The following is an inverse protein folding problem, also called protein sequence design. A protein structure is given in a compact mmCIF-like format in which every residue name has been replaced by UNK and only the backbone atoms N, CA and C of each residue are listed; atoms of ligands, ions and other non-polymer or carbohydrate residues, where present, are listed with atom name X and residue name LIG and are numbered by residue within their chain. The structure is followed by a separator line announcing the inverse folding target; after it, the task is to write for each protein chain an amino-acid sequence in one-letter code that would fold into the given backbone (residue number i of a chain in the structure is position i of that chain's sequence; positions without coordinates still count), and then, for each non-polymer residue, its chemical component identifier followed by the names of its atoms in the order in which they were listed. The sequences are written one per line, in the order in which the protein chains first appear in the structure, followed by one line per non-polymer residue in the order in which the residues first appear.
data_IF_496010672866
#
_entry.id   IF_496010672866
#
_cell.length_a   1.000
_cell.length_b   1.000
_cell.length_c   1.000
_cell.angle_alpha   90.00
_cell.angle_beta   90.00
_cell.angle_gamma   90.00
#
_symmetry.space_group_name_H-M   'P 1'
#
loop_
_entity.id
_entity.type
_entity.pdbx_description
1 polymer ?
#
# COMPACT_ATOMS: atom_id res chain seq x y z
N UNK A 1 16.61 14.47 -3.98
CA UNK A 1 15.74 15.55 -5.27
C UNK A 1 14.63 16.05 -4.24
N UNK A 2 14.60 16.95 -3.69
CA UNK A 2 13.27 17.34 -3.00
C UNK A 2 12.10 17.93 -4.16
N UNK A 3 11.13 17.33 -4.71
CA UNK A 3 9.96 17.32 -6.06
C UNK A 3 8.96 17.42 -4.97
N UNK A 4 8.35 19.02 -4.99
CA UNK A 4 7.49 19.80 -4.60
C UNK A 4 6.55 20.30 -5.14
N UNK A 5 5.21 19.65 -5.07
CA UNK A 5 4.12 19.45 -5.71
C UNK A 5 3.58 21.33 -6.39
N UNK A 6 4.19 22.12 -5.86
CA UNK A 6 3.90 23.49 -6.90
C UNK A 6 5.33 23.05 -8.61
N UNK A 7 6.29 22.44 -7.46
CA UNK A 7 7.89 22.12 -9.27
C UNK A 7 6.35 21.44 -10.37
N UNK A 8 5.86 20.06 -9.68
CA UNK A 8 5.01 19.43 -10.36
C UNK A 8 4.07 20.15 -11.39
N UNK A 9 3.80 20.99 -10.50
CA UNK A 9 2.54 21.51 -11.66
C UNK A 9 2.81 23.03 -12.41
N UNK A 10 4.39 22.96 -12.55
CA UNK A 10 4.62 24.09 -13.37
C UNK A 10 5.40 22.95 -14.24
N UNK A 11 5.92 21.91 -13.97
CA UNK A 11 6.00 21.09 -15.32
C UNK A 11 4.58 20.77 -16.19
N UNK A 12 3.89 20.34 -15.45
CA UNK A 12 2.85 20.19 -15.87
C UNK A 12 2.48 21.49 -17.19
N UNK A 13 2.25 22.28 -16.45
CA UNK A 13 2.01 23.42 -17.20
C UNK A 13 2.38 23.77 -18.52
N UNK A 14 3.66 23.36 -18.88
CA UNK A 14 4.04 23.42 -19.77
C UNK A 14 3.55 22.39 -21.07
N UNK A 15 3.32 21.26 -20.84
CA UNK A 15 2.65 20.67 -21.50
C UNK A 15 1.60 20.73 -22.23
N UNK A 16 1.25 19.93 -23.91
CA UNK A 16 0.13 20.03 -24.43
C UNK A 16 -1.18 19.63 -23.80
N UNK A 17 -2.31 19.40 -24.33
CA UNK A 17 -3.66 18.37 -23.91
C UNK A 17 -2.97 17.04 -24.09
N UNK A 18 -2.58 16.56 -24.90
CA UNK A 18 -2.40 15.23 -25.77
C UNK A 18 -1.57 14.77 -24.17
N UNK A 19 -0.25 15.61 -23.92
CA UNK A 19 0.78 14.81 -22.92
C UNK A 19 -0.18 14.96 -21.67
N UNK A 20 -0.67 15.65 -21.16
CA UNK A 20 -0.96 15.52 -19.72
C UNK A 20 -2.37 14.42 -19.74
N UNK A 21 -2.30 14.15 -20.87
CA UNK A 21 -3.43 12.79 -21.02
C UNK A 21 -2.54 11.85 -20.83
N UNK A 22 -1.75 11.50 -21.21
CA UNK A 22 -0.70 10.33 -21.34
C UNK A 22 -0.15 10.40 -20.15
N UNK A 23 0.19 11.29 -19.48
CA UNK A 23 0.58 11.65 -18.07
C UNK A 23 -0.15 10.94 -17.44
N UNK A 24 -1.86 11.74 -17.16
CA UNK A 24 -2.73 10.90 -16.11
C UNK A 24 -2.95 9.15 -16.56
N UNK A 25 -3.01 8.44 -17.77
CA UNK A 25 -3.11 7.06 -18.17
C UNK A 25 -2.18 6.36 -17.68
N UNK A 26 -0.63 6.98 -17.61
CA UNK A 26 0.59 6.28 -16.75
C UNK A 26 0.68 5.98 -15.27
N UNK A 27 -0.33 7.52 -14.97
CA UNK A 27 -0.03 7.63 -13.93
C UNK A 27 -1.41 6.43 -12.95
N UNK A 28 -2.51 6.51 -13.77
CA UNK A 28 -3.37 4.86 -13.36
C UNK A 28 -2.84 3.81 -13.78
N UNK A 29 -2.45 3.89 -14.92
CA UNK A 29 -1.98 2.14 -15.50
C UNK A 29 -0.82 1.56 -14.48
N UNK A 30 0.50 2.60 -13.98
CA UNK A 30 1.34 2.15 -13.16
C UNK A 30 1.13 1.98 -11.95
N UNK A 31 0.30 2.37 -11.55
CA UNK A 31 -0.43 2.74 -10.01
C UNK A 31 0.52 3.44 -9.49
N UNK A 32 0.99 4.57 -10.26
CA UNK A 32 2.03 5.43 -9.39
C UNK A 32 1.44 6.65 -8.29
N UNK A 33 0.65 6.09 -7.75
CA UNK A 33 -0.45 7.27 -6.22
C UNK A 33 -0.25 6.39 -5.13
N UNK A 34 -0.86 6.50 -4.49
CA UNK A 34 -0.47 6.27 -2.97
C UNK A 34 -2.12 4.67 -3.05
N UNK A 35 -1.59 3.55 -3.31
CA UNK A 35 -2.52 3.14 -2.68
C UNK A 35 -3.69 2.71 -1.49
N UNK A 36 -4.55 2.96 -1.00
CA UNK A 36 -5.14 2.12 0.16
C UNK A 36 -4.47 1.20 0.60
N UNK A 37 -4.17 1.11 1.45
CA UNK A 37 -3.13 -0.22 2.25
C UNK A 37 -4.87 -0.95 2.24
N UNK A 38 -4.13 -2.42 1.35
CA UNK A 38 -4.94 -3.67 1.34
C UNK A 38 -4.80 -4.58 2.07
N UNK A 39 -5.10 -4.59 3.30
CA UNK A 39 -4.91 -5.80 4.62
C UNK A 39 -5.44 -7.12 3.63
N UNK A 40 -4.30 -7.92 4.03
CA UNK A 40 -4.48 -9.17 3.20
C UNK A 40 -5.77 -9.85 4.66
N UNK A 41 -6.01 -11.02 4.13
CA UNK A 41 -6.45 -12.08 5.19
C UNK A 41 -5.99 -12.33 6.19
N UNK A 42 -6.63 -12.51 7.33
CA UNK A 42 -5.47 -12.94 8.61
C UNK A 42 -5.27 -14.24 8.52
N UNK A 43 -6.02 -15.15 7.74
CA UNK A 43 -5.37 -16.70 8.05
C UNK A 43 -4.48 -16.85 6.83
N UNK A 44 -4.13 -15.49 5.41
CA UNK A 44 -3.37 -15.98 4.83
C UNK A 44 -2.31 -14.90 5.34
N UNK A 45 -2.05 -13.86 6.27
CA UNK A 45 -0.83 -13.59 6.63
C UNK A 45 -0.31 -14.61 7.65
N UNK A 46 -1.16 -14.86 8.54
CA UNK A 46 -0.59 -16.22 9.70
C UNK A 46 0.10 -17.47 8.80
N UNK A 47 -0.67 -17.70 7.74
CA UNK A 47 -0.13 -18.93 7.14
C UNK A 47 1.39 -18.30 6.34
N UNK A 48 1.83 -17.12 6.49
CA UNK A 48 3.13 -16.60 5.69
C UNK A 48 4.13 -16.52 6.96
N UNK A 49 4.00 -16.44 8.11
CA UNK A 49 4.41 -16.13 9.04
C UNK A 49 4.52 -18.04 9.34
N UNK A 50 3.73 -18.77 9.10
CA UNK A 50 3.90 -20.02 9.86
C UNK A 50 4.97 -20.98 8.98
N UNK A 51 5.16 -20.30 7.25
CA UNK A 51 6.35 -21.12 6.78
C UNK A 51 7.50 -20.64 7.39
N UNK A 52 7.87 -19.72 8.31
CA UNK A 52 8.72 -19.44 8.71
C UNK A 52 8.75 -19.84 10.12
N UNK A 53 10.24 -20.39 10.65
CA UNK A 53 10.53 -21.38 11.77
C UNK A 53 10.13 -20.91 13.12
N UNK A 54 8.93 -19.77 13.29
CA UNK A 54 9.01 -19.60 14.31
C UNK A 54 8.41 -19.92 15.66
N UNK A 55 8.65 -19.88 16.51
CA UNK A 55 7.93 -20.44 17.77
C UNK A 55 6.16 -20.42 18.09
N UNK A 56 5.72 -21.41 18.29
CA UNK A 56 4.06 -21.64 18.43
C UNK A 56 3.89 -20.49 19.21
N UNK A 57 4.49 -20.33 20.51
CA UNK A 57 4.55 -19.18 21.37
C UNK A 57 4.38 -17.77 20.81
N UNK A 58 5.28 -17.57 19.56
CA UNK A 58 5.43 -16.09 19.20
C UNK A 58 3.50 -16.30 18.14
N UNK A 59 3.96 -17.65 17.65
CA UNK A 59 2.54 -17.17 16.55
C UNK A 59 1.14 -16.94 17.43
N UNK A 60 0.85 -17.81 18.59
CA UNK A 60 -0.22 -17.59 19.50
C UNK A 60 -0.44 -16.08 19.86
N UNK A 61 1.06 -15.14 20.01
CA UNK A 61 0.87 -13.70 20.61
C UNK A 61 0.98 -13.12 19.90
N UNK A 62 1.34 -12.87 17.92
CA UNK A 62 0.87 -12.53 17.42
C UNK A 62 -0.16 -12.48 16.93
N UNK A 63 -1.15 -13.87 16.35
CA UNK A 63 -2.65 -13.95 16.44
C UNK A 63 -3.53 -13.27 17.02
N UNK A 64 -3.15 -13.08 18.36
CA UNK A 64 -3.44 -12.29 19.50
C UNK A 64 -3.66 -10.57 19.34
N UNK A 65 -2.37 -10.21 19.30
CA UNK A 65 -2.39 -9.06 18.85
C UNK A 65 -2.67 -8.21 17.65
N UNK A 66 -2.74 -9.09 16.73
CA UNK A 66 -3.43 -8.89 15.13
C UNK A 66 -5.01 -8.63 15.81
N UNK A 67 -5.31 -9.91 15.71
CA UNK A 67 -7.16 -9.89 16.67
C UNK A 67 -7.77 -8.59 17.41
N UNK A 68 -6.47 -8.02 17.96
CA UNK A 68 -6.87 -7.05 18.90
C UNK A 68 -6.63 -5.80 18.12
N UNK A 69 -6.03 -5.90 17.02
CA UNK A 69 -5.57 -4.52 16.33
C UNK A 69 -6.71 -4.61 15.89
N UNK A 70 -6.98 -2.29 15.62
CA UNK A 70 -7.86 -2.17 14.95
C UNK A 70 -7.96 -2.18 13.53
N UNK A 71 -7.21 -2.95 12.91
CA UNK A 71 -7.03 -3.20 11.54
C UNK A 71 -7.75 -4.61 11.08
N UNK A 72 -7.55 -5.65 12.16
CA UNK A 72 -7.99 -6.88 11.90
C UNK A 72 -9.66 -7.40 12.77
N UNK A 73 -9.85 -6.11 13.85
CA UNK A 73 -10.83 -6.68 14.60
C UNK A 73 -12.11 -6.22 14.01
N UNK A 74 -12.42 -7.31 13.76
CA UNK A 74 -13.61 -7.67 13.14
C UNK A 74 -15.20 -7.60 14.00
N UNK A 75 -15.95 -6.46 14.04
CA UNK A 75 -17.39 -6.49 14.47
C UNK A 75 -18.13 -7.02 13.32
#
# INVERSE_FOLDING_TARGET
VDITLPHILKLISQMNLNEIEEVKKTIVKKELYFKKFQKDDLGDLMGDFQKENYSDDFFKDLEDGLRKSSIYDAH
#
